data_IF_678690682581
#
_entry.id   IF_678690682581
#
_cell.length_a   1.000
_cell.length_b   1.000
_cell.length_c   1.000
_cell.angle_alpha   90.00
_cell.angle_beta   90.00
_cell.angle_gamma   90.00
#
_symmetry.space_group_name_H-M   'P 1'
#
loop_
_entity.id
_entity.type
_entity.pdbx_description
1 polymer ?
#
# COMPACT_ATOMS: atom_id res chain seq x y z
N UNK A 1 10.54 5.17 -1.88
CA UNK A 1 9.56 4.29 -2.50
C UNK A 1 8.55 5.27 -3.03
N UNK A 2 7.63 5.13 -3.88
CA UNK A 2 6.00 5.52 -4.09
C UNK A 2 4.97 4.26 -4.27
N UNK A 3 4.25 4.73 -3.29
CA UNK A 3 2.86 3.79 -3.83
C UNK A 3 1.62 4.58 -4.20
N UNK A 4 0.96 3.92 -4.97
CA UNK A 4 -0.72 4.16 -5.31
C UNK A 4 -1.80 3.16 -5.29
N UNK A 5 -3.16 3.57 -4.90
CA UNK A 5 -3.94 2.50 -5.51
C UNK A 5 -4.76 3.09 -6.92
N UNK A 6 -5.38 2.16 -7.87
CA UNK A 6 -6.55 2.56 -8.61
C UNK A 6 -7.82 1.49 -8.06
N UNK A 7 -8.63 2.34 -7.78
CA UNK A 7 -10.08 1.37 -7.32
C UNK A 7 -10.99 1.45 -8.51
N UNK A 8 -11.56 0.44 -9.06
CA UNK A 8 -12.04 1.07 -10.06
C UNK A 8 -11.17 2.24 -11.40
N UNK A 9 -11.68 3.12 -12.19
CA UNK A 9 -11.13 4.50 -12.98
C UNK A 9 -10.68 5.47 -11.95
N UNK A 10 -10.95 5.34 -10.57
CA UNK A 10 -10.58 6.67 -9.84
C UNK A 10 -9.05 5.65 -9.04
N UNK A 11 -8.27 6.77 -9.17
CA UNK A 11 -7.19 6.79 -8.15
C UNK A 11 -7.34 7.45 -6.66
N UNK A 12 -7.22 6.52 -6.17
CA UNK A 12 -7.14 6.69 -4.39
C UNK A 12 -6.14 8.08 -3.86
N UNK A 13 -6.60 8.90 -3.83
CA UNK A 13 -5.71 10.04 -3.97
C UNK A 13 -6.45 10.85 -2.73
N UNK A 14 -7.05 10.95 -1.83
CA UNK A 14 -7.21 11.50 0.03
C UNK A 14 -6.31 11.00 0.45
N UNK A 15 -6.14 11.73 1.65
CA UNK A 15 -4.76 11.74 2.94
C UNK A 15 -5.79 10.73 3.71
N UNK A 16 -6.68 9.73 3.07
CA UNK A 16 -7.29 8.92 4.14
C UNK A 16 -7.80 7.44 3.51
N UNK A 17 -7.76 7.28 2.07
CA UNK A 17 -8.25 6.20 1.28
C UNK A 17 -7.96 5.44 0.67
N UNK A 18 -7.28 4.43 0.94
CA UNK A 18 -7.15 3.45 0.66
C UNK A 18 -7.80 2.32 0.42
N UNK A 19 -9.01 2.69 -0.04
CA UNK A 19 -10.24 2.07 -0.41
C UNK A 19 -10.43 1.18 -1.45
N UNK A 20 -10.36 -0.33 -1.55
CA UNK A 20 -11.00 -0.64 -2.64
C UNK A 20 -12.33 -0.60 -2.58
N UNK A 21 -13.40 -0.37 -3.48
CA UNK A 21 -14.49 -0.03 -4.27
C UNK A 21 -14.93 -1.32 -4.52
N UNK A 22 -15.97 -1.95 -4.01
CA UNK A 22 -17.04 -3.13 -4.36
C UNK A 22 -17.51 -2.90 -5.89
N UNK A 23 -17.62 -3.87 -6.73
CA UNK A 23 -18.52 -3.73 -7.69
C UNK A 23 -20.23 -3.53 -7.90
N UNK A 24 -20.33 -3.23 -6.58
CA UNK A 24 -21.64 -2.77 -6.49
C UNK A 24 -21.66 -1.30 -6.07
N UNK A 25 -20.82 -0.71 -6.54
CA UNK A 25 -20.78 0.77 -6.03
C UNK A 25 -20.79 1.22 -4.71
N UNK A 26 -21.11 0.43 -3.67
CA UNK A 26 -22.03 1.17 -2.72
C UNK A 26 -20.73 0.94 -1.04
N UNK A 27 -20.45 -0.79 -1.56
CA UNK A 27 -19.20 -1.04 0.08
C UNK A 27 -17.98 -1.18 -0.84
N UNK A 28 -17.07 -0.98 0.32
CA UNK A 28 -15.44 -0.50 0.32
C UNK A 28 -15.17 -1.11 1.18
N UNK A 29 -13.76 -1.72 1.03
CA UNK A 29 -12.49 -2.55 1.86
C UNK A 29 -11.38 -1.35 1.79
N UNK A 30 -10.93 -1.42 3.00
CA UNK A 30 -9.87 -0.76 3.25
C UNK A 30 -8.58 -1.27 2.93
N UNK A 31 -7.03 -1.05 2.52
CA UNK A 31 -5.94 -1.50 2.64
C UNK A 31 -4.97 -0.88 3.05
N UNK A 32 -4.31 -1.41 4.26
CA UNK A 32 -3.05 -0.87 4.84
C UNK A 32 -1.66 -1.22 4.00
N UNK A 33 -1.26 0.23 3.76
CA UNK A 33 0.23 0.02 3.32
C UNK A 33 1.37 -0.37 4.25
N UNK A 34 1.97 -0.86 3.96
CA UNK A 34 2.91 -0.99 5.06
C UNK A 34 4.79 -1.68 4.52
N UNK A 35 5.45 -1.28 5.04
CA UNK A 35 7.23 -2.10 4.66
C UNK A 35 7.74 -2.62 5.76
N UNK A 36 8.00 -3.95 5.03
CA UNK A 36 8.38 -4.72 5.85
C UNK A 36 10.35 -4.54 5.85
N UNK A 37 11.23 -4.24 6.27
CA UNK A 37 12.72 -3.78 6.36
C UNK A 37 13.39 -4.49 7.01
N UNK A 38 14.17 -5.53 6.39
CA UNK A 38 15.48 -6.44 7.19
C UNK A 38 16.05 -5.81 8.57
N UNK A 39 15.90 -6.35 9.88
CA UNK A 39 16.23 -5.80 10.83
C UNK A 39 15.65 -4.89 11.63
N UNK A 40 14.45 -5.12 11.18
CA UNK A 40 13.25 -3.86 11.98
C UNK A 40 12.41 -4.96 12.34
N UNK A 41 11.69 -4.72 13.64
CA UNK A 41 10.83 -5.32 14.23
C UNK A 41 9.60 -5.20 13.80
N UNK A 42 9.03 -3.90 13.44
CA UNK A 42 8.14 -3.46 13.25
C UNK A 42 7.58 -3.33 11.15
N UNK A 43 5.95 -2.88 11.23
CA UNK A 43 5.58 -2.59 9.90
C UNK A 43 5.78 -1.13 9.70
N UNK A 44 6.37 -0.37 9.11
CA UNK A 44 6.57 0.72 8.59
C UNK A 44 5.74 1.60 7.71
N UNK A 45 4.92 2.31 8.28
CA UNK A 45 3.73 2.92 7.16
C UNK A 45 4.12 3.56 6.31
N UNK A 46 4.01 2.85 5.32
CA UNK A 46 4.43 3.73 3.75
C UNK A 46 3.81 5.10 3.46
N UNK A 47 4.39 6.00 3.57
CA UNK A 47 3.55 7.36 3.11
C UNK A 47 3.18 7.36 1.58
N UNK A 48 2.71 7.88 1.17
CA UNK A 48 1.86 8.34 -0.34
C UNK A 48 2.68 9.02 -0.44
N UNK A 49 3.52 10.14 -0.75
CA UNK A 49 4.47 10.77 -1.02
C UNK A 49 5.76 10.42 -1.27
N UNK A 50 6.32 10.00 -0.17
CA UNK A 50 7.98 9.38 -0.50
C UNK A 50 8.05 8.62 0.51
N UNK A 51 7.92 7.59 0.97
CA UNK A 51 8.52 6.69 1.75
C UNK A 51 10.37 6.67 1.59
N UNK A 52 10.99 7.22 2.10
CA UNK A 52 12.74 7.23 2.25
C UNK A 52 12.86 6.33 3.22
N UNK A 53 13.19 4.95 2.61
CA UNK A 53 14.06 3.74 3.29
C UNK A 53 15.81 4.13 2.82
N UNK A 54 16.35 4.85 3.82
CA UNK A 54 17.73 4.83 3.61
C UNK A 54 18.18 3.51 3.80
N UNK A 55 18.86 3.15 2.77
CA UNK A 55 19.35 2.08 2.37
C UNK A 55 20.51 1.42 1.66
N UNK A 56 21.33 2.55 1.64
CA UNK A 56 22.95 1.97 0.99
C UNK A 56 23.32 0.51 1.69
N UNK A 57 23.29 0.83 3.37
CA UNK A 57 23.27 -0.54 3.94
C UNK A 57 22.61 -2.30 3.50
N UNK A 58 21.55 -2.15 3.46
CA UNK A 58 20.30 -3.20 2.87
C UNK A 58 20.79 -3.06 1.57
N UNK A 59 20.89 -2.50 0.97
CA UNK A 59 20.69 -2.76 -0.69
C UNK A 59 22.56 -3.24 -1.07
N UNK A 60 23.34 -2.52 -0.18
CA UNK A 60 24.85 -3.43 -0.69
C UNK A 60 25.10 -5.15 -0.05
N UNK A 61 23.95 -4.83 0.60
CA UNK A 61 23.28 -6.53 1.48
C UNK A 61 22.41 -7.87 0.85
N UNK A 62 21.60 -7.07 -0.52
CA UNK A 62 21.20 -7.69 -1.38
C UNK A 62 19.68 -7.65 -0.08
N UNK A 63 19.17 -6.89 0.92
CA UNK A 63 18.41 -6.84 1.81
C UNK A 63 16.63 -7.06 0.41
N UNK A 64 16.24 -7.49 0.96
CA UNK A 64 14.72 -8.12 0.56
C UNK A 64 13.29 -6.63 1.44
N UNK A 65 13.44 -5.52 0.87
CA UNK A 65 12.38 -4.86 1.24
C UNK A 65 11.15 -5.19 0.42
N UNK A 66 10.20 -5.57 1.18
CA UNK A 66 8.70 -5.74 0.72
C UNK A 66 7.73 -4.45 1.11
N UNK A 67 6.85 -4.34 -0.06
CA UNK A 67 5.64 -3.75 0.50
C UNK A 67 4.59 -4.94 0.50
N UNK A 68 3.67 -4.53 1.69
CA UNK A 68 2.81 -5.62 2.27
C UNK A 68 1.54 -4.75 2.57
N UNK A 69 0.11 -5.24 1.85
CA UNK A 69 -0.80 -4.87 1.55
C UNK A 69 -1.82 -5.88 2.50
N UNK A 70 -2.44 -5.23 3.45
CA UNK A 70 -3.61 -5.54 4.43
C UNK A 70 -4.81 -5.49 3.78
N UNK A 71 -5.74 -6.30 3.58
CA UNK A 71 -7.19 -5.50 4.06
C UNK A 71 -7.64 -5.39 5.23
N UNK A 72 -8.01 -4.43 5.82
CA UNK A 72 -8.81 -4.19 6.56
C UNK A 72 -10.04 -4.11 6.01
N UNK A 73 -10.94 -5.32 6.77
CA UNK A 73 -12.22 -4.95 7.29
C UNK A 73 -12.23 -3.53 8.12
N UNK A 74 -12.71 -2.59 7.72
CA UNK A 74 -13.01 -1.16 8.06
C UNK A 74 -14.26 -1.06 8.94
N UNK A 75 -14.76 -0.41 9.39
CA UNK A 75 -16.08 -0.48 10.39
C UNK A 75 -17.15 -1.49 9.47
N UNK A 76 -17.65 -2.37 10.11
CA UNK A 76 -17.60 -3.29 9.41
C UNK A 76 -19.84 -3.41 8.41
N UNK A 77 -20.10 -2.14 8.89
CA UNK A 77 -21.45 -2.05 8.01
C UNK A 77 -21.30 -1.56 6.51
N UNK A 78 -20.00 -1.99 6.07
CA UNK A 78 -20.35 -1.76 4.60
C UNK A 78 -19.74 -2.51 3.75
N UNK A 79 -19.64 -3.93 4.39
CA UNK A 79 -19.02 -4.68 3.47
C UNK A 79 -19.73 -6.38 2.96
N UNK A 80 -20.02 -6.07 1.95
CA UNK A 80 -21.15 -7.30 1.56
C UNK A 80 -20.89 -8.47 1.13
N UNK A 81 -21.24 -9.27 1.59
CA UNK A 81 -20.54 -10.72 1.65
C UNK A 81 -20.61 -10.91 -0.07
N UNK A 82 -20.09 -11.84 -0.40
CA UNK A 82 -20.63 -12.51 -1.85
C UNK A 82 -19.94 -11.42 -3.11
N UNK A 83 -19.42 -10.37 -2.71
CA UNK A 83 -19.59 -9.40 -3.71
C UNK A 83 -17.59 -8.72 -3.76
N UNK A 84 -17.15 -8.95 -4.84
CA UNK A 84 -15.83 -9.00 -5.42
C UNK A 84 -15.38 -7.40 -4.96
N UNK A 85 -14.10 -7.02 -4.89
CA UNK A 85 -13.42 -6.38 -4.49
C UNK A 85 -12.42 -6.30 -5.35
N UNK A 86 -12.06 -5.02 -6.59
CA UNK A 86 -11.17 -5.41 -7.57
C UNK A 86 -10.56 -3.68 -7.65
N UNK A 87 -9.10 -3.75 -7.63
CA UNK A 87 -8.31 -2.46 -8.05
C UNK A 87 -6.89 -3.03 -8.52
N UNK A 88 -5.95 -2.24 -8.66
CA UNK A 88 -4.77 -2.51 -9.16
C UNK A 88 -3.72 -1.43 -8.11
N UNK A 89 -2.54 -2.28 -7.71
CA UNK A 89 -1.38 -1.41 -6.94
C UNK A 89 -0.35 -0.87 -7.64
N UNK A 90 0.10 0.06 -7.75
CA UNK A 90 1.40 0.57 -8.36
C UNK A 90 2.44 1.10 -7.17
N UNK A 91 3.50 0.42 -7.67
CA UNK A 91 4.82 0.57 -6.49
C UNK A 91 5.66 1.04 -7.57
N UNK A 92 6.59 2.44 -7.56
CA UNK A 92 7.64 2.41 -7.76
C UNK A 92 8.89 2.75 -6.87
N UNK A 93 9.73 2.17 -7.01
CA UNK A 93 11.09 1.90 -6.16
C UNK A 93 12.26 2.64 -7.05
N UNK A 94 12.55 3.94 -6.25
CA UNK A 94 13.18 4.33 -7.11
C UNK A 94 14.55 4.00 -6.09
N UNK A 95 15.62 4.49 -6.29
CA UNK A 95 17.02 4.29 -6.03
C UNK A 95 17.98 5.57 -6.31
N UNK A 96 18.22 6.54 -5.26
CA UNK A 96 19.05 6.92 -5.46
C UNK A 96 20.80 6.78 -5.18
N UNK A 97 21.15 6.30 -6.58
CA UNK A 97 22.24 5.51 -6.60
C UNK A 97 23.36 6.56 -6.63
N UNK A 98 22.93 7.92 -7.21
CA UNK A 98 23.92 9.28 -7.11
C UNK A 98 23.73 9.69 -5.49
N UNK A 99 25.05 10.01 -5.03
CA UNK A 99 25.24 11.11 -3.83
C UNK A 99 25.18 11.80 -3.59
#
# INVERSE_FOLDING_TARGET
MKAWLLSGEQKANAKDDWYLQSNDGKSRVGLLRQVSIPGKQELIWADRDKLEIASKDHAAKGAQIKLVLTALLGDSAKIKRGVPHTGTVFAVFETDLEG
#
